data_IF_481851114665
#
_entry.id   IF_481851114665
#
_cell.length_a   1.000
_cell.length_b   1.000
_cell.length_c   1.000
_cell.angle_alpha   90.00
_cell.angle_beta   90.00
_cell.angle_gamma   90.00
#
_symmetry.space_group_name_H-M   'P 1'
#
loop_
_entity.id
_entity.type
_entity.pdbx_description
1 polymer ?
#
# COMPACT_ATOMS: atom_id res chain seq x y z
N UNK A 1 11.45 -33.27 -34.78
CA UNK A 1 11.31 -34.99 -35.49
C UNK A 1 11.57 -35.50 -34.01
N UNK A 2 10.16 -35.71 -33.33
CA UNK A 2 10.19 -36.99 -32.55
C UNK A 2 10.00 -36.81 -31.14
N UNK A 3 9.33 -36.30 -30.01
CA UNK A 3 8.48 -37.10 -29.20
C UNK A 3 8.85 -38.49 -28.64
N UNK A 4 9.34 -38.29 -27.76
CA UNK A 4 9.32 -39.69 -26.91
C UNK A 4 8.91 -38.87 -25.02
N UNK A 5 7.16 -39.19 -24.85
CA UNK A 5 7.14 -38.77 -23.65
C UNK A 5 7.21 -40.77 -22.95
N UNK A 6 7.96 -40.51 -21.83
CA UNK A 6 7.20 -41.43 -20.58
C UNK A 6 6.39 -40.86 -19.74
N UNK A 7 5.15 -41.63 -19.43
CA UNK A 7 4.72 -41.40 -17.86
C UNK A 7 4.96 -42.75 -17.28
N UNK A 8 4.71 -42.45 -15.77
CA UNK A 8 4.08 -43.69 -15.09
C UNK A 8 5.53 -44.07 -13.66
N UNK A 9 5.70 -43.27 -12.24
CA UNK A 9 5.45 -44.05 -11.61
C UNK A 9 5.59 -45.82 -10.58
N UNK A 10 5.95 -44.82 -9.68
CA UNK A 10 6.58 -46.05 -8.49
C UNK A 10 8.23 -45.93 -8.02
N UNK A 11 8.05 -46.14 -6.60
CA UNK A 11 8.92 -45.37 -5.56
C UNK A 11 10.08 -46.47 -5.48
N UNK A 12 10.98 -46.03 -4.46
CA UNK A 12 11.91 -46.64 -3.82
C UNK A 12 12.48 -45.52 -2.78
N UNK A 13 12.90 -45.44 -1.44
CA UNK A 13 13.20 -44.87 -0.61
C UNK A 13 15.14 -45.05 -0.34
N UNK A 14 15.54 -44.06 -0.43
CA UNK A 14 16.77 -44.29 1.15
C UNK A 14 16.87 -43.28 1.32
N UNK A 15 17.08 -42.70 2.58
CA UNK A 15 17.43 -42.03 4.15
C UNK A 15 18.96 -41.51 3.97
N UNK A 16 19.23 -40.58 3.55
CA UNK A 16 20.09 -39.51 4.14
C UNK A 16 19.77 -37.99 5.23
N UNK A 17 19.90 -38.39 6.50
CA UNK A 17 20.81 -36.99 7.38
C UNK A 17 19.76 -35.83 7.59
N UNK A 18 19.05 -35.33 8.10
CA UNK A 18 19.19 -34.02 8.78
C UNK A 18 19.56 -32.73 7.61
N UNK A 19 18.93 -32.41 7.25
CA UNK A 19 19.14 -30.47 7.35
C UNK A 19 17.73 -30.24 7.71
N UNK A 20 17.39 -29.75 8.84
CA UNK A 20 16.35 -28.79 9.34
C UNK A 20 16.13 -27.46 8.64
N UNK A 21 15.20 -27.66 7.70
CA UNK A 21 14.96 -26.16 7.05
C UNK A 21 13.81 -26.00 5.80
N UNK A 22 12.70 -25.70 6.76
CA UNK A 22 11.71 -24.94 5.15
C UNK A 22 11.09 -25.98 4.34
N UNK A 23 10.07 -26.15 4.86
CA UNK A 23 8.74 -27.12 3.77
C UNK A 23 8.36 -25.73 3.83
N UNK A 24 8.42 -25.04 2.47
CA UNK A 24 7.81 -23.67 2.03
C UNK A 24 6.49 -24.98 1.40
N UNK A 25 5.28 -24.82 2.17
CA UNK A 25 4.00 -25.18 1.38
C UNK A 25 3.64 -23.77 0.20
N UNK A 26 4.41 -24.32 -1.25
CA UNK A 26 3.52 -23.33 -1.91
C UNK A 26 1.53 -23.59 -1.42
N UNK A 27 1.16 -22.65 -1.10
CA UNK A 27 -0.13 -22.23 -0.70
C UNK A 27 -0.34 -21.81 -2.20
N UNK A 28 -0.70 -22.79 -3.38
CA UNK A 28 -1.58 -22.03 -4.21
C UNK A 28 -2.17 -20.73 -4.05
N UNK A 29 -2.22 -19.89 -5.08
CA UNK A 29 -2.94 -18.80 -4.97
C UNK A 29 -4.17 -19.21 -5.17
N UNK A 30 -4.97 -18.82 -4.20
CA UNK A 30 -6.53 -18.75 -3.75
C UNK A 30 -6.86 -17.56 -4.38
N UNK A 31 -7.44 -17.74 -5.60
CA UNK A 31 -8.25 -16.84 -6.10
C UNK A 31 -9.05 -15.98 -5.55
N UNK A 32 -8.30 -15.62 -4.26
CA UNK A 32 -9.10 -14.30 -3.52
C UNK A 32 -8.26 -13.49 -2.97
N UNK A 33 -8.45 -12.30 -2.87
CA UNK A 33 -7.10 -10.93 -2.37
C UNK A 33 -6.14 -11.90 -1.89
N UNK A 34 -4.70 -11.69 -2.26
CA UNK A 34 -3.77 -11.76 -1.68
C UNK A 34 -4.06 -11.27 -0.08
N UNK A 35 -3.79 -11.39 0.85
CA UNK A 35 -3.49 -11.42 2.16
C UNK A 35 -2.56 -10.02 2.13
N UNK A 36 -3.57 -8.68 1.87
CA UNK A 36 -2.82 -7.57 2.13
C UNK A 36 -2.04 -6.97 3.70
N UNK A 37 -0.59 -7.39 3.21
CA UNK A 37 0.13 -6.92 4.63
C UNK A 37 0.02 -5.82 4.99
N UNK A 38 0.14 -5.64 6.20
CA UNK A 38 0.19 -4.28 6.77
C UNK A 38 1.64 -3.57 6.10
N UNK A 39 2.68 -4.46 6.03
CA UNK A 39 4.25 -3.92 5.23
C UNK A 39 4.01 -3.31 3.66
N UNK A 40 2.77 -3.81 2.88
CA UNK A 40 2.54 -3.05 1.61
C UNK A 40 1.67 -2.32 1.58
N UNK A 41 1.19 -2.18 2.84
CA UNK A 41 -0.05 -1.03 2.84
C UNK A 41 0.99 0.29 3.28
N UNK A 42 2.50 0.11 4.40
CA UNK A 42 2.86 1.17 4.62
C UNK A 42 4.20 1.32 3.23
N UNK A 43 4.19 0.44 2.55
CA UNK A 43 5.09 0.80 1.33
C UNK A 43 4.44 1.54 0.43
N UNK A 44 3.52 1.26 0.11
CA UNK A 44 2.67 2.03 -0.88
C UNK A 44 2.67 3.52 -0.29
N UNK A 45 1.82 3.46 1.18
CA UNK A 45 1.84 4.98 1.68
C UNK A 45 3.24 5.56 2.03
N UNK A 46 4.31 5.30 2.01
CA UNK A 46 5.41 5.85 1.82
C UNK A 46 5.95 5.88 0.45
N UNK A 47 6.15 5.42 -0.56
CA UNK A 47 5.93 5.68 -1.80
C UNK A 47 4.77 6.68 -2.33
N UNK A 48 4.04 6.59 -1.75
CA UNK A 48 2.91 8.08 -2.59
C UNK A 48 3.24 9.19 -1.34
N UNK A 49 3.88 9.05 -0.16
CA UNK A 49 3.82 10.41 0.47
C UNK A 49 5.15 11.07 0.25
N UNK A 50 6.11 10.10 -0.30
CA UNK A 50 7.40 10.80 -0.95
C UNK A 50 7.12 11.39 -2.40
N UNK A 51 6.11 10.65 -2.94
CA UNK A 51 5.77 11.40 -4.70
C UNK A 51 4.88 12.88 -4.45
N UNK A 52 4.21 12.52 -2.89
CA UNK A 52 3.55 14.05 -2.53
C UNK A 52 4.33 15.39 -2.25
N UNK A 53 4.94 14.79 -1.86
CA UNK A 53 6.40 15.55 -1.05
C UNK A 53 7.15 16.55 -2.12
N UNK A 54 7.60 15.64 -3.27
CA UNK A 54 7.97 15.94 -4.21
C UNK A 54 7.55 16.76 -5.00
N UNK A 55 5.93 16.63 -5.38
CA UNK A 55 5.34 17.15 -5.96
C UNK A 55 4.69 18.94 -5.38
N UNK A 56 4.67 18.72 -4.05
CA UNK A 56 4.48 20.44 -3.24
C UNK A 56 5.58 21.06 -3.17
N UNK A 57 6.98 20.97 -3.31
CA UNK A 57 7.73 21.19 -3.42
C UNK A 57 7.92 21.86 -4.81
N UNK A 58 7.74 21.16 -5.74
CA UNK A 58 7.70 21.46 -7.04
C UNK A 58 5.99 22.95 -6.90
N UNK A 59 5.33 22.72 -6.52
CA UNK A 59 4.00 23.59 -6.57
C UNK A 59 3.67 24.20 -5.04
N UNK A 60 4.83 25.20 -5.31
CA UNK A 60 4.34 26.46 -3.83
C UNK A 60 3.67 26.76 -3.34
N UNK A 61 2.17 26.83 -4.54
CA UNK A 61 1.60 27.25 -4.30
C UNK A 61 0.25 26.53 -3.79
N UNK A 62 0.26 25.33 -4.05
CA UNK A 62 -0.51 24.08 -3.64
C UNK A 62 -0.02 23.81 -2.10
N UNK A 63 1.28 23.67 -1.91
CA UNK A 63 1.97 23.41 -0.61
C UNK A 63 1.45 24.52 0.07
N UNK A 64 1.47 25.54 0.26
CA UNK A 64 1.10 26.57 0.84
C UNK A 64 -0.82 26.61 1.37
N UNK A 65 -1.29 26.41 0.57
CA UNK A 65 -3.06 26.03 0.31
C UNK A 65 -2.75 25.03 1.36
N UNK A 66 -2.42 23.87 1.07
CA UNK A 66 -2.53 22.52 2.03
C UNK A 66 -2.09 22.76 3.58
N UNK A 67 -0.95 23.35 3.24
CA UNK A 67 -0.51 23.79 4.44
C UNK A 67 -1.57 24.95 5.54
N UNK A 68 -2.03 26.02 4.84
CA UNK A 68 -3.42 26.97 5.63
C UNK A 68 -4.31 26.31 5.85
N UNK A 69 -4.55 25.08 5.20
CA UNK A 69 -5.90 24.35 5.57
C UNK A 69 -5.86 23.51 6.62
N UNK A 70 -4.43 23.06 7.10
CA UNK A 70 -4.18 22.49 8.49
C UNK A 70 -4.78 22.68 9.49
N UNK A 71 -5.02 24.08 9.46
CA UNK A 71 -4.82 25.22 10.81
C UNK A 71 -6.39 25.26 11.00
N UNK A 72 -7.25 25.46 9.65
CA UNK A 72 -8.96 25.84 9.72
C UNK A 72 -9.76 24.57 10.30
N UNK A 73 -10.90 24.91 10.52
CA UNK A 73 -12.04 24.23 10.85
C UNK A 73 -12.10 22.59 9.57
N UNK A 74 -12.54 21.98 10.19
CA UNK A 74 -12.64 20.88 8.98
C UNK A 74 -13.34 21.15 7.70
N UNK A 75 -14.40 21.67 7.73
CA UNK A 75 -15.57 22.31 6.95
C UNK A 75 -14.82 23.21 5.85
N UNK A 76 -14.22 24.36 6.70
CA UNK A 76 -13.30 25.46 5.74
C UNK A 76 -12.16 24.98 5.60
N UNK A 77 -11.69 24.14 6.03
CA UNK A 77 -10.79 23.59 4.92
C UNK A 77 -10.83 22.46 4.10
N UNK A 78 -11.84 21.82 4.53
CA UNK A 78 -12.34 20.95 2.43
C UNK A 78 -12.81 22.24 1.83
N UNK A 79 -13.69 23.31 1.89
CA UNK A 79 -14.15 24.17 1.24
C UNK A 79 -12.69 24.63 0.40
N UNK A 80 -11.56 25.39 1.32
CA UNK A 80 -10.55 25.75 0.61
C UNK A 80 -9.85 25.18 0.04
N UNK A 81 -9.62 23.81 0.07
CA UNK A 81 -8.70 22.58 -0.69
C UNK A 81 -9.60 22.62 -1.88
N UNK A 82 -10.50 22.57 -1.78
CA UNK A 82 -11.51 22.04 -3.12
C UNK A 82 -11.74 23.50 -4.03
N UNK A 83 -11.73 24.72 -3.67
CA UNK A 83 -12.06 26.04 -4.47
C UNK A 83 -10.69 25.82 -4.66
N UNK A 84 -9.51 25.95 -4.05
CA UNK A 84 -7.47 25.62 -5.12
C UNK A 84 -7.87 24.84 -6.27
N UNK A 85 -8.68 23.44 -6.24
CA UNK A 85 -8.61 22.64 -7.45
C UNK A 85 -9.61 22.91 -8.43
N UNK A 86 -10.61 23.09 -7.74
CA UNK A 86 -11.55 23.46 -8.87
C UNK A 86 -11.28 24.83 -9.58
N UNK A 87 -10.02 25.55 -9.33
CA UNK A 87 -9.65 26.48 -9.91
C UNK A 87 -8.25 26.02 -10.62
N UNK A 88 -7.42 24.87 -10.04
CA UNK A 88 -6.64 24.35 -10.56
C UNK A 88 -6.77 22.70 -10.91
N UNK A 89 -7.52 22.76 -12.37
CA UNK A 89 -7.79 21.24 -12.92
C UNK A 89 -6.82 20.14 -13.13
N UNK A 90 -5.25 21.03 -13.61
CA UNK A 90 -4.28 20.01 -13.72
C UNK A 90 -3.35 19.51 -12.51
N UNK A 91 -3.04 20.06 -11.70
CA UNK A 91 -2.61 20.10 -10.22
C UNK A 91 -3.54 19.16 -9.91
N UNK A 92 -5.24 19.39 -9.67
CA UNK A 92 -5.82 18.21 -9.50
C UNK A 92 -5.62 16.91 -9.73
N UNK A 93 -5.22 16.98 -10.79
CA UNK A 93 -4.90 15.77 -11.80
C UNK A 93 -3.67 14.57 -11.04
N UNK A 94 -2.78 15.47 -11.00
CA UNK A 94 -1.44 15.35 -10.96
C UNK A 94 -1.04 14.88 -9.11
N UNK A 95 -1.94 15.33 -8.64
CA UNK A 95 -2.76 14.89 -7.48
C UNK A 95 -3.12 13.45 -6.87
N UNK A 96 -4.28 13.56 -8.09
CA UNK A 96 -5.11 12.51 -8.23
C UNK A 96 -4.30 10.90 -8.87
N UNK A 97 -3.09 11.44 -9.46
CA UNK A 97 -2.87 10.50 -10.17
C UNK A 97 -1.24 9.97 -8.65
N UNK A 98 -0.98 10.77 -7.92
CA UNK A 98 0.37 10.43 -7.06
C UNK A 98 -0.95 9.71 -5.95
N UNK A 99 -1.72 9.35 -5.97
CA UNK A 99 -2.77 8.95 -4.60
C UNK A 99 -3.25 7.60 -5.28
N UNK A 100 -3.57 7.61 -6.78
CA UNK A 100 -3.77 6.32 -7.14
C UNK A 100 -3.58 4.91 -6.49
N UNK A 101 -2.28 4.42 -6.40
CA UNK A 101 -1.98 3.30 -5.43
C UNK A 101 -2.52 3.18 -4.34
N UNK A 102 -3.09 4.04 -3.22
CA UNK A 102 -3.84 3.74 -2.22
C UNK A 102 -4.89 3.77 -2.46
N UNK A 103 -5.85 4.33 -3.64
CA UNK A 103 -7.20 3.50 -3.96
C UNK A 103 -7.12 2.20 -4.59
N UNK A 104 -6.17 1.76 -5.13
CA UNK A 104 -5.76 0.13 -5.87
C UNK A 104 -5.89 -0.40 -4.38
N UNK A 105 -4.72 -0.01 -3.71
CA UNK A 105 -4.66 -0.96 -2.11
C UNK A 105 -6.03 -0.74 -1.52
N UNK A 106 -6.99 0.20 -1.27
CA UNK A 106 -8.37 0.07 -0.43
C UNK A 106 -9.23 -1.12 -1.28
N UNK A 107 -9.06 -0.63 -2.97
CA UNK A 107 -10.47 -1.37 -3.52
C UNK A 107 -9.41 -3.40 -3.15
N UNK A 108 -8.58 -3.21 -3.03
CA UNK A 108 -7.91 -4.79 -2.94
C UNK A 108 -8.06 -5.19 -1.61
N UNK A 109 -8.09 -4.29 -1.03
CA UNK A 109 -7.46 -4.57 0.85
C UNK A 109 -8.86 -4.56 1.69
N UNK A 110 -9.52 -3.18 1.49
CA UNK A 110 -10.61 -2.84 2.25
C UNK A 110 -10.12 -1.84 3.07
N UNK A 111 -10.86 -0.94 3.42
CA UNK A 111 -10.71 0.17 3.84
C UNK A 111 -10.29 0.39 5.34
N UNK A 112 -9.52 -0.67 5.74
CA UNK A 112 -8.96 -0.89 7.14
C UNK A 112 -7.91 0.25 7.53
N UNK A 113 -7.97 0.90 7.32
CA UNK A 113 -7.63 2.39 8.06
C UNK A 113 -7.01 1.91 9.38
N UNK A 114 -5.66 2.35 10.00
CA UNK A 114 -5.10 1.18 10.94
C UNK A 114 -5.88 1.61 12.01
N UNK A 115 -6.55 0.28 12.86
CA UNK A 115 -7.89 0.38 13.92
C UNK A 115 -7.53 1.36 14.70
N UNK A 116 -7.40 2.35 15.40
CA UNK A 116 -7.52 2.92 16.43
C UNK A 116 -6.72 2.41 17.36
N UNK A 117 -6.99 1.36 18.21
CA UNK A 117 -5.86 0.27 18.71
C UNK A 117 -4.52 0.48 18.53
N UNK A 118 -4.25 -0.34 17.09
CA UNK A 118 -2.94 0.20 16.59
C UNK A 118 -2.42 1.34 16.66
N UNK A 119 -2.77 2.33 16.90
CA UNK A 119 -2.46 3.88 17.21
C UNK A 119 -2.12 3.93 18.61
N UNK A 120 -3.12 3.62 19.23
CA UNK A 120 -2.85 3.47 20.43
C UNK A 120 -1.23 2.53 21.34
N UNK A 121 -1.53 0.85 20.55
CA UNK A 121 -0.43 0.44 20.90
C UNK A 121 1.15 0.71 20.08
N UNK A 122 0.97 1.46 18.91
CA UNK A 122 2.04 2.06 18.73
C UNK A 122 2.62 2.94 19.61
N UNK A 123 1.97 3.97 20.03
CA UNK A 123 2.30 5.05 20.73
C UNK A 123 2.70 4.20 21.89
N UNK A 124 2.39 3.66 22.91
CA UNK A 124 2.62 2.55 23.88
C UNK A 124 3.78 2.04 23.43
N UNK A 125 3.89 1.55 22.75
CA UNK A 125 5.29 0.91 22.36
C UNK A 125 6.67 2.08 22.25
N UNK A 126 5.96 3.12 21.90
CA UNK A 126 7.27 4.39 22.04
C UNK A 126 7.52 4.89 23.31
N UNK A 127 6.37 5.02 23.96
CA UNK A 127 6.51 5.48 25.46
C UNK A 127 7.33 4.19 26.20
N UNK A 128 7.98 2.94 26.07
CA UNK A 128 8.81 2.32 26.62
C UNK A 128 8.31 1.06 27.52
#
# INVERSE_FOLDING_TARGET
>A
MNKSSCRCVGGFVIASMAAAGAVATFVAPTAGAAPCSVSEAAGTISSVSGAASQYLVAHPEADRVLSDARSQPADQARATVRNYFTANPGQYLDLKGITAPLVDLQNRCGTGGLPSYLVDAFNEFQAG
#
